data_IF_016950576244
#
_entry.id   IF_016950576244
#
_cell.length_a   1.000
_cell.length_b   1.000
_cell.length_c   1.000
_cell.angle_alpha   90.00
_cell.angle_beta   90.00
_cell.angle_gamma   90.00
#
_symmetry.space_group_name_H-M   'P 1'
#
loop_
_entity.id
_entity.type
_entity.pdbx_description
1 polymer ?
#
# COMPACT_ATOMS: atom_id res chain seq x y z
N UNK A 1 18.08 6.42 2.28
CA UNK A 1 18.03 6.04 0.79
C UNK A 1 16.71 4.97 0.57
N UNK A 2 16.12 5.11 -0.98
CA UNK A 2 15.06 4.20 -1.43
C UNK A 2 15.43 2.83 -1.52
N UNK A 3 14.71 1.80 -1.06
CA UNK A 3 14.75 0.75 -0.75
C UNK A 3 15.02 -0.05 0.29
N UNK A 4 15.64 1.11 1.72
CA UNK A 4 15.88 0.73 2.62
C UNK A 4 14.81 0.07 3.81
N UNK A 5 15.50 -0.68 4.42
CA UNK A 5 14.38 -1.29 5.43
C UNK A 5 14.90 -0.52 6.85
N UNK A 6 13.82 0.13 7.35
CA UNK A 6 13.76 0.84 8.36
C UNK A 6 13.14 0.39 9.32
N UNK A 7 14.05 0.44 10.52
CA UNK A 7 12.72 -0.24 11.75
C UNK A 7 12.94 0.30 13.08
N UNK A 8 11.34 1.06 13.72
CA UNK A 8 11.49 1.67 14.29
C UNK A 8 10.80 0.87 15.65
N UNK A 9 11.74 1.03 16.74
CA UNK A 9 11.71 0.21 18.02
C UNK A 9 11.49 1.71 19.52
N UNK A 10 10.46 1.10 20.43
CA UNK A 10 10.40 1.87 22.06
C UNK A 10 9.72 0.81 22.54
N UNK A 11 9.50 1.53 23.73
CA UNK A 11 8.58 0.95 24.50
C UNK A 11 6.89 0.49 24.26
N UNK A 12 5.98 -0.12 25.13
CA UNK A 12 4.95 -0.37 24.45
C UNK A 12 4.59 1.32 25.16
N UNK A 13 3.29 1.84 24.33
CA UNK A 13 2.73 3.26 24.64
C UNK A 13 3.70 4.37 24.15
N UNK A 14 4.31 3.87 23.62
CA UNK A 14 5.41 5.15 23.08
C UNK A 14 4.69 5.80 21.60
N UNK A 15 3.91 5.50 21.08
CA UNK A 15 3.42 6.14 19.77
C UNK A 15 3.94 5.55 18.69
N UNK A 16 4.61 4.55 18.87
CA UNK A 16 4.91 3.67 17.27
C UNK A 16 3.93 3.48 16.34
N UNK A 17 2.47 3.08 17.11
CA UNK A 17 1.36 2.70 16.84
C UNK A 17 0.63 4.05 15.57
N UNK A 18 0.66 4.81 16.35
CA UNK A 18 -0.05 6.07 16.40
C UNK A 18 1.09 6.98 14.99
N UNK A 19 2.51 6.74 14.86
CA UNK A 19 3.17 6.79 14.06
C UNK A 19 2.97 6.10 12.49
N UNK A 20 2.72 5.11 12.58
CA UNK A 20 2.31 4.24 11.45
C UNK A 20 1.04 4.73 10.93
N UNK A 21 -0.10 5.20 11.50
CA UNK A 21 -0.96 5.41 11.39
C UNK A 21 -1.44 6.57 10.31
N UNK A 22 -0.40 7.77 11.25
CA UNK A 22 0.04 8.95 10.60
C UNK A 22 1.18 8.88 9.24
N UNK A 23 1.71 7.73 9.36
CA UNK A 23 2.39 7.59 7.60
C UNK A 23 1.27 7.02 6.83
N UNK A 24 0.27 6.38 7.07
CA UNK A 24 -0.86 5.97 6.22
C UNK A 24 -1.53 6.85 5.57
N UNK A 25 -1.61 7.98 6.69
CA UNK A 25 -2.74 9.19 5.87
C UNK A 25 -4.48 8.77 6.65
N UNK A 26 -4.23 7.63 7.70
CA UNK A 26 -5.44 7.39 8.10
C UNK A 26 -5.52 8.21 9.60
N UNK A 27 -6.81 8.20 10.55
CA UNK A 27 -7.10 8.92 11.41
C UNK A 27 -6.97 10.42 11.29
N UNK A 28 -6.79 11.04 12.07
CA UNK A 28 -6.36 12.60 12.37
C UNK A 28 -4.94 12.80 11.90
N UNK A 29 -5.22 14.30 11.38
CA UNK A 29 -3.84 15.20 11.24
C UNK A 29 -3.32 15.15 12.22
N UNK A 30 -1.39 15.02 12.43
CA UNK A 30 -0.40 15.60 13.67
C UNK A 30 -1.02 16.91 13.82
N UNK A 31 -0.85 17.07 15.38
CA UNK A 31 -1.10 18.28 16.14
C UNK A 31 0.10 19.47 15.71
N UNK A 32 0.61 18.90 15.15
CA UNK A 32 1.98 20.08 14.69
C UNK A 32 2.88 19.20 13.90
N UNK A 33 3.57 19.83 13.12
CA UNK A 33 4.76 19.07 11.84
C UNK A 33 4.09 18.45 10.73
N UNK A 34 4.91 17.85 9.82
CA UNK A 34 4.38 17.86 8.46
C UNK A 34 5.11 16.71 8.27
N UNK A 35 4.53 15.54 7.15
CA UNK A 35 4.85 14.29 6.68
C UNK A 35 5.21 14.30 5.16
N UNK A 36 6.37 14.31 4.69
CA UNK A 36 6.69 14.73 3.19
C UNK A 36 6.99 13.21 2.77
N UNK A 37 6.28 13.46 1.27
CA UNK A 37 6.58 12.52 0.66
C UNK A 37 7.40 12.72 -0.45
N UNK A 38 8.66 12.07 -0.79
CA UNK A 38 9.66 12.66 -1.68
C UNK A 38 8.77 11.94 -2.81
N UNK A 39 8.62 11.89 -4.09
CA UNK A 39 8.08 11.20 -5.23
C UNK A 39 8.21 11.69 -5.96
N UNK A 40 8.36 10.78 -7.77
CA UNK A 40 8.51 11.07 -8.73
C UNK A 40 6.56 11.13 -9.72
N UNK A 41 5.70 12.25 -9.76
CA UNK A 41 4.98 12.41 -10.19
C UNK A 41 4.60 12.47 -12.05
N UNK A 42 3.36 11.69 -13.02
CA UNK A 42 3.24 11.95 -14.17
C UNK A 42 2.53 13.32 -13.79
N UNK A 43 2.73 14.49 -14.80
CA UNK A 43 2.27 15.82 -15.16
C UNK A 43 0.82 15.42 -15.57
N UNK A 44 0.81 14.38 -16.27
CA UNK A 44 -0.65 14.21 -17.74
C UNK A 44 -1.65 13.19 -17.13
N UNK A 45 -0.90 12.51 -15.89
CA UNK A 45 -1.70 11.22 -15.63
C UNK A 45 -1.56 11.27 -14.55
N UNK A 46 -2.64 9.73 -13.64
CA UNK A 46 -2.35 9.85 -12.39
C UNK A 46 -1.59 8.98 -11.74
N UNK A 47 -0.32 8.65 -12.70
CA UNK A 47 0.90 7.73 -12.45
C UNK A 47 1.63 8.49 -11.48
N UNK A 48 2.03 7.70 -10.45
CA UNK A 48 3.24 8.20 -9.25
C UNK A 48 4.13 6.99 -9.13
N UNK A 49 5.88 7.07 -8.86
CA UNK A 49 6.03 6.28 -8.42
C UNK A 49 7.50 7.08 -7.58
N UNK A 50 8.77 6.11 -7.04
CA UNK A 50 9.85 6.54 -6.41
C UNK A 50 10.49 7.93 -6.90
N UNK A 51 11.23 8.41 -6.04
CA UNK A 51 11.88 9.77 -6.60
C UNK A 51 12.92 9.65 -7.01
N UNK A 52 13.81 8.26 -7.02
CA UNK A 52 14.64 7.80 -8.59
C UNK A 52 14.39 7.68 -9.83
N UNK A 53 12.72 7.72 -10.29
CA UNK A 53 12.29 7.71 -11.52
C UNK A 53 11.97 8.97 -11.97
N UNK A 54 12.46 10.05 -11.25
CA UNK A 54 12.47 11.77 -11.85
C UNK A 54 12.86 11.49 -13.25
N UNK A 55 12.48 12.25 -13.95
CA UNK A 55 13.16 12.20 -15.54
C UNK A 55 12.99 11.01 -16.16
N UNK A 56 12.78 10.15 -15.59
CA UNK A 56 12.41 9.20 -16.87
C UNK A 56 10.26 8.94 -17.55
N UNK A 57 10.72 8.18 -18.19
CA UNK A 57 9.31 7.77 -18.74
C UNK A 57 7.66 7.99 -18.56
N UNK A 58 7.03 7.93 -18.51
CA UNK A 58 5.68 7.51 -17.56
C UNK A 58 5.49 6.21 -18.40
N UNK A 59 4.95 5.18 -17.78
CA UNK A 59 4.89 3.74 -18.32
C UNK A 59 3.42 3.96 -19.33
N UNK A 60 2.43 5.02 -18.47
CA UNK A 60 0.96 4.53 -18.77
C UNK A 60 0.62 5.96 -20.14
N UNK A 61 1.16 7.02 -19.88
CA UNK A 61 0.94 8.05 -21.16
C UNK A 61 1.97 8.48 -22.00
N UNK A 62 3.46 8.00 -21.16
CA UNK A 62 4.43 9.00 -22.25
C UNK A 62 5.14 9.78 -21.89
N UNK A 63 4.63 10.87 -20.74
CA UNK A 63 4.92 12.08 -20.11
C UNK A 63 5.93 11.60 -19.08
N UNK A 64 6.58 13.30 -19.19
CA UNK A 64 7.34 13.00 -18.41
C UNK A 64 7.59 13.33 -16.76
N UNK A 65 7.90 12.32 -15.88
CA UNK A 65 8.10 12.23 -14.68
C UNK A 65 9.37 13.23 -13.67
N UNK A 66 8.22 14.00 -13.19
CA UNK A 66 9.02 15.57 -12.00
C UNK A 66 8.69 15.15 -10.79
N UNK A 67 9.67 16.12 -10.19
CA UNK A 67 10.07 15.26 -8.60
C UNK A 67 8.48 16.24 -8.14
N UNK A 68 8.22 15.60 -7.08
CA UNK A 68 7.04 16.37 -6.46
C UNK A 68 7.36 15.91 -4.73
N UNK A 69 7.42 17.08 -4.07
CA UNK A 69 6.75 16.88 -2.42
C UNK A 69 5.33 17.00 -2.27
N UNK A 70 4.89 15.82 -1.42
CA UNK A 70 3.67 16.19 -1.14
C UNK A 70 4.03 16.18 0.10
N UNK A 71 2.83 16.62 1.09
CA UNK A 71 2.50 17.00 2.38
C UNK A 71 1.01 16.02 2.70
N UNK A 72 1.60 14.52 3.27
CA UNK A 72 0.60 13.99 3.21
C UNK A 72 -0.74 14.79 3.61
N UNK A 73 -1.36 15.36 4.65
CA UNK A 73 -1.66 16.30 5.93
C UNK A 73 -2.11 17.37 5.25
N UNK A 74 -1.69 18.08 3.98
CA UNK A 74 -2.16 19.18 3.93
C UNK A 74 -3.64 19.24 2.47
N UNK A 75 -4.31 19.69 3.14
CA UNK A 75 -5.73 20.02 2.28
C UNK A 75 -5.50 20.11 1.22
N UNK A 76 -4.59 21.20 0.75
CA UNK A 76 -4.50 21.47 -0.81
C UNK A 76 -4.68 20.38 -1.85
N UNK A 77 -3.25 19.49 -1.58
CA UNK A 77 -2.69 17.83 -1.87
C UNK A 77 -3.84 16.87 -1.59
N UNK A 78 -4.73 17.04 -1.59
CA UNK A 78 -6.15 15.88 -1.19
C UNK A 78 -5.79 14.82 -2.81
N UNK A 79 -6.06 15.49 -3.98
CA UNK A 79 -5.80 14.22 -5.61
C UNK A 79 -4.41 13.71 -5.10
N UNK A 80 -3.39 14.30 -5.18
CA UNK A 80 -1.98 13.94 -4.52
C UNK A 80 -1.91 12.58 -3.23
N UNK A 81 -2.47 13.27 -2.18
CA UNK A 81 -2.85 12.12 -1.44
C UNK A 81 -3.26 10.97 -1.65
N UNK A 82 -4.49 11.05 -2.22
CA UNK A 82 -5.05 9.51 -2.65
C UNK A 82 -4.35 9.13 -3.75
N UNK A 83 -3.62 9.43 -4.64
CA UNK A 83 -2.68 8.60 -5.29
C UNK A 83 -1.41 8.32 -4.82
N UNK A 84 -0.82 9.04 -3.46
CA UNK A 84 -0.27 8.19 -2.81
C UNK A 84 -0.91 7.51 -2.15
N UNK A 85 -1.63 7.03 -1.32
CA UNK A 85 -2.33 6.38 -0.63
C UNK A 85 -2.40 4.58 -1.19
N UNK A 86 -2.58 5.20 -2.72
CA UNK A 86 -2.51 3.69 -3.69
C UNK A 86 -1.49 3.01 -3.84
N UNK A 87 -0.45 3.59 -3.28
CA UNK A 87 1.29 3.30 -3.45
C UNK A 87 2.10 2.85 -2.09
N UNK A 88 1.05 3.17 -0.75
CA UNK A 88 1.29 2.65 0.61
C UNK A 88 0.78 1.64 1.32
N UNK A 89 1.19 0.71 0.98
CA UNK A 89 0.67 -0.65 2.17
C UNK A 89 1.00 -0.53 3.49
N UNK A 90 0.23 -1.17 4.19
CA UNK A 90 0.41 -1.54 5.96
C UNK A 90 0.09 -2.87 5.81
N UNK A 91 0.74 -3.71 6.96
CA UNK A 91 0.02 -5.06 7.17
C UNK A 91 0.12 -4.88 8.67
N UNK A 92 -1.03 -5.23 9.23
CA UNK A 92 -1.27 -5.27 10.81
C UNK A 92 -1.39 -6.19 11.41
N UNK A 93 -0.32 -6.57 12.91
CA UNK A 93 0.04 -7.81 13.24
C UNK A 93 -1.04 -8.68 13.81
N UNK A 94 -2.39 -7.89 14.17
CA UNK A 94 -3.50 -9.09 15.17
C UNK A 94 -4.28 -9.46 14.09
N UNK A 95 -5.32 -8.97 13.38
CA UNK A 95 -6.73 -9.08 13.06
C UNK A 95 -5.96 -9.45 10.82
N UNK A 96 -4.87 -9.21 10.67
CA UNK A 96 -4.49 -9.26 9.39
C UNK A 96 -5.21 -8.41 8.13
N UNK A 97 -6.39 -7.76 8.41
CA UNK A 97 -7.08 -7.15 7.93
C UNK A 97 -7.70 -8.19 6.86
N UNK A 98 -7.71 -9.55 6.94
CA UNK A 98 -8.28 -10.63 6.25
C UNK A 98 -9.85 -10.69 7.08
N UNK A 99 -10.66 -10.98 5.83
CA UNK A 99 -12.03 -11.48 5.71
C UNK A 99 -12.22 -12.75 6.29
N UNK A 100 -12.30 -13.32 7.84
CA UNK A 100 -11.86 -14.61 7.88
C UNK A 100 -13.07 -15.58 7.54
N UNK A 101 -14.40 -15.32 6.90
CA UNK A 101 -15.43 -16.53 6.12
C UNK A 101 -14.60 -16.53 4.88
N UNK A 102 -13.59 -15.70 4.42
CA UNK A 102 -13.59 -15.70 2.47
C UNK A 102 -12.40 -16.53 2.41
N UNK A 103 -12.08 -16.79 1.13
CA UNK A 103 -11.40 -17.77 0.93
C UNK A 103 -10.05 -17.14 0.73
N UNK A 104 -8.57 -17.22 0.89
CA UNK A 104 -7.67 -16.53 0.55
C UNK A 104 -7.33 -15.82 -0.53
N UNK A 105 -8.29 -16.63 -1.64
CA UNK A 105 -7.91 -16.06 -3.21
C UNK A 105 -8.97 -14.97 -3.35
N UNK A 106 -10.14 -14.74 -1.98
CA UNK A 106 -11.02 -14.05 -2.80
C UNK A 106 -10.69 -12.82 -1.64
N UNK A 107 -10.33 -12.92 -0.63
CA UNK A 107 -9.03 -11.74 0.14
C UNK A 107 -8.28 -10.97 -0.58
N UNK A 108 -7.78 -11.90 -1.04
CA UNK A 108 -6.95 -11.06 -2.39
C UNK A 108 -7.70 -10.59 -3.64
N UNK A 109 -8.43 -11.08 -3.71
CA UNK A 109 -9.49 -9.80 -5.11
C UNK A 109 -10.48 -8.72 -4.42
N UNK A 110 -10.78 -8.74 -3.13
CA UNK A 110 -11.29 -7.97 -2.73
C UNK A 110 -10.03 -6.34 -2.81
N UNK A 111 -9.19 -6.47 -2.40
CA UNK A 111 -7.83 -5.83 -2.80
C UNK A 111 -7.58 -5.53 -3.93
N UNK A 112 -7.75 -6.28 -4.93
CA UNK A 112 -7.89 -6.05 -6.38
C UNK A 112 -9.26 -4.86 -7.09
N UNK A 113 -9.97 -5.49 -6.33
CA UNK A 113 -11.35 -4.65 -6.89
C UNK A 113 -11.52 -3.11 -6.12
N UNK A 114 -10.60 -2.69 -4.56
CA UNK A 114 -10.33 -1.99 -4.05
C UNK A 114 -9.89 -0.73 -4.76
N UNK A 115 -8.70 -0.96 -5.69
CA UNK A 115 -8.03 -0.31 -6.80
C UNK A 115 -8.48 -0.23 -7.87
N UNK A 116 -9.67 -0.87 -8.70
CA UNK A 116 -10.05 -0.93 -9.77
C UNK A 116 -9.66 -1.77 -10.13
N UNK A 117 -8.77 -2.67 -10.21
CA UNK A 117 -7.90 -3.71 -10.98
C UNK A 117 -9.09 -4.62 -12.16
N UNK A 118 -8.39 -4.37 -13.56
CA UNK A 118 -9.17 -4.67 -14.47
C UNK A 118 -9.75 -6.40 -13.76
N UNK A 119 -11.16 -6.92 -14.27
CA UNK A 119 -11.71 -8.06 -13.82
C UNK A 119 -11.18 -9.56 -14.52
N UNK A 120 -10.75 -9.38 -15.65
CA UNK A 120 -10.33 -10.12 -16.71
C UNK A 120 -9.16 -10.68 -16.25
N UNK A 121 -8.55 -9.65 -15.14
CA UNK A 121 -6.99 -9.70 -15.02
C UNK A 121 -6.62 -10.19 -13.57
N UNK A 122 -7.95 -10.06 -12.89
CA UNK A 122 -7.90 -9.90 -11.33
C UNK A 122 -7.44 -11.42 -10.86
N UNK A 123 -8.13 -12.41 -11.51
CA UNK A 123 -7.86 -14.10 -10.94
C UNK A 123 -6.40 -14.62 -11.54
N UNK A 124 -5.95 -14.15 -12.10
CA UNK A 124 -4.48 -14.44 -12.84
C UNK A 124 -3.49 -13.78 -11.90
N UNK A 125 -3.57 -12.53 -11.60
CA UNK A 125 -2.97 -11.81 -10.91
C UNK A 125 -3.24 -11.81 -9.35
N UNK A 126 -4.13 -12.35 -8.65
CA UNK A 126 -4.15 -13.22 -7.43
C UNK A 126 -3.89 -14.22 -7.16
N UNK A 127 -3.63 -15.44 -8.14
CA UNK A 127 -3.14 -16.70 -7.99
C UNK A 127 -1.39 -15.99 -8.14
N UNK A 128 -1.30 -15.66 -8.87
CA UNK A 128 0.74 -15.32 -8.84
C UNK A 128 0.63 -14.47 -7.35
N UNK A 129 0.54 -13.74 -7.01
CA UNK A 129 0.67 -13.11 -5.72
C UNK A 129 0.37 -14.12 -4.09
N UNK A 130 -0.42 -15.01 -4.71
CA UNK A 130 -0.71 -16.14 -3.42
C UNK A 130 0.88 -16.92 -3.72
N UNK A 131 0.62 -17.35 -5.37
CA UNK A 131 2.15 -17.90 -5.34
C UNK A 131 3.38 -17.63 -4.84
N UNK A 132 3.61 -15.82 -5.20
CA UNK A 132 4.60 -15.06 -4.84
C UNK A 132 5.14 -15.52 -3.23
N UNK A 133 3.70 -15.75 -2.66
CA UNK A 133 4.04 -16.07 -0.78
C UNK A 133 4.16 -17.44 -0.25
N UNK A 134 3.93 -18.29 -1.15
CA UNK A 134 4.20 -19.66 -1.20
C UNK A 134 2.60 -20.14 -0.32
N UNK A 135 1.50 -19.69 -0.89
CA UNK A 135 0.18 -20.31 -0.47
C UNK A 135 -0.50 -20.83 -1.72
N UNK A 136 -0.36 -20.91 -2.79
CA UNK A 136 -0.74 -22.10 -3.76
C UNK A 136 -1.87 -22.78 -3.11
N UNK A 137 -1.05 -23.97 -2.55
CA UNK A 137 -2.34 -24.88 -1.89
C UNK A 137 -3.38 -24.77 -0.49
N UNK A 138 -3.12 -23.55 0.07
CA UNK A 138 -3.96 -22.65 0.25
C UNK A 138 -5.12 -22.00 -0.46
N UNK A 139 -5.19 -21.30 -1.40
CA UNK A 139 -5.40 -20.86 -2.11
C UNK A 139 -7.23 -20.95 -1.72
N UNK A 140 -7.70 -22.17 -1.80
CA UNK A 140 -8.74 -22.09 -1.77
C UNK A 140 -9.44 -23.02 -0.17
N UNK A 141 -8.66 -22.26 0.53
CA UNK A 141 -9.00 -22.24 2.13
C UNK A 141 -9.97 -21.11 2.51
N UNK A 142 -10.71 -21.72 3.95
CA UNK A 142 -11.17 -20.42 4.40
C UNK A 142 -10.17 -19.57 5.54
N UNK A 143 -9.59 -18.19 5.17
CA UNK A 143 -8.81 -17.56 6.04
C UNK A 143 -9.19 -17.97 7.24
N UNK A 144 -9.91 -17.86 8.30
CA UNK A 144 -9.85 -18.18 9.76
C UNK A 144 -8.90 -19.35 10.04
N UNK A 145 -8.86 -20.39 9.05
CA UNK A 145 -8.23 -21.61 9.31
C UNK A 145 -6.72 -21.83 9.04
N UNK A 146 -6.41 -20.46 8.29
CA UNK A 146 -4.61 -20.47 8.58
C UNK A 146 -4.25 -20.41 9.50
N UNK A 147 -3.33 -20.80 10.15
CA UNK A 147 -2.08 -20.97 10.78
C UNK A 147 -1.78 -18.69 10.99
N UNK A 148 -0.77 -17.90 11.93
CA UNK A 148 -0.67 -16.63 12.26
C UNK A 148 0.70 -16.59 10.76
N UNK A 149 1.26 -17.26 11.25
CA UNK A 149 2.29 -16.80 9.30
C UNK A 149 1.60 -17.29 8.23
N UNK A 150 0.78 -17.97 8.30
CA UNK A 150 -0.42 -18.33 7.11
C UNK A 150 -0.47 -16.55 6.42
N UNK A 151 -1.33 -16.43 7.43
CA UNK A 151 -2.25 -15.11 7.65
C UNK A 151 -1.52 -14.15 7.32
N UNK A 152 -0.26 -13.70 8.02
CA UNK A 152 0.58 -12.74 7.52
C UNK A 152 1.41 -12.95 6.03
N UNK A 153 1.10 -13.59 5.66
CA UNK A 153 1.82 -13.70 4.34
C UNK A 153 0.67 -13.63 2.89
#
# INVERSE_FOLDING_TARGET
>A
AEGEILGIIGRSGAGKTVLMHLLRGVEQPPTSGRIIYHVAACNTCDFMDVSSSVGKTCPHCGGVLSARDIDLWNESDELLKRRLMRRTAIMFQRTFALYGNDRVIENVLHALDDIEYPPEKAINRAADLIDEVRLSHRMMHIARDLSGGEKQR
#
